data_IF_943749598187
#
_entry.id   IF_943749598187
#
_cell.length_a   1.000
_cell.length_b   1.000
_cell.length_c   1.000
_cell.angle_alpha   90.00
_cell.angle_beta   90.00
_cell.angle_gamma   90.00
#
_symmetry.space_group_name_H-M   'P 1'
#
loop_
_entity.id
_entity.type
_entity.pdbx_description
1 polymer ?
#
# COMPACT_ATOMS: atom_id res chain seq x y z
N UNK A 1 -99.95 27.60 -52.60
CA UNK A 1 -99.58 27.17 -51.65
C UNK A 1 -99.52 25.56 -51.86
N UNK A 2 -98.33 24.72 -51.97
CA UNK A 2 -98.22 23.25 -51.92
C UNK A 2 -96.46 23.56 -52.15
N UNK A 3 -95.53 23.36 -51.62
CA UNK A 3 -94.38 23.57 -51.26
C UNK A 3 -93.68 22.16 -51.82
N UNK A 4 -92.97 21.15 -52.47
CA UNK A 4 -92.23 20.42 -52.32
C UNK A 4 -90.91 20.29 -51.88
N UNK A 5 -90.97 19.70 -50.39
CA UNK A 5 -90.13 19.68 -49.37
C UNK A 5 -89.60 18.23 -50.04
N UNK A 6 -88.09 18.49 -50.88
CA UNK A 6 -87.14 17.42 -51.19
C UNK A 6 -86.28 17.24 -49.79
N UNK A 7 -85.94 15.95 -50.65
CA UNK A 7 -84.86 15.30 -49.50
C UNK A 7 -83.59 15.55 -49.46
N UNK A 8 -82.67 16.20 -48.31
CA UNK A 8 -81.38 16.30 -48.08
C UNK A 8 -81.23 16.93 -47.02
N UNK A 9 -80.57 16.48 -45.96
CA UNK A 9 -79.43 15.23 -45.87
C UNK A 9 -79.29 14.88 -44.67
N UNK A 10 -80.06 13.13 -44.70
CA UNK A 10 -79.40 12.47 -43.60
C UNK A 10 -77.73 12.56 -43.56
N UNK A 11 -76.75 13.12 -42.88
CA UNK A 11 -75.49 13.03 -42.52
C UNK A 11 -75.19 11.36 -41.87
N UNK A 12 -74.36 11.06 -42.63
CA UNK A 12 -74.73 9.63 -42.48
C UNK A 12 -73.11 9.47 -41.33
N UNK A 13 -73.06 10.01 -40.09
CA UNK A 13 -72.05 9.82 -39.74
C UNK A 13 -72.81 10.11 -38.29
N UNK A 14 -73.69 9.46 -37.69
CA UNK A 14 -74.01 9.40 -36.55
C UNK A 14 -72.84 8.38 -35.37
N UNK A 15 -71.28 9.20 -35.54
CA UNK A 15 -70.18 8.51 -34.38
C UNK A 15 -70.96 8.80 -33.37
N UNK A 16 -71.09 8.09 -32.63
CA UNK A 16 -71.52 8.10 -30.82
C UNK A 16 -70.46 9.00 -30.18
N UNK A 17 -70.82 10.05 -30.13
CA UNK A 17 -69.82 11.24 -28.49
C UNK A 17 -69.45 10.72 -27.74
N UNK A 18 -70.17 9.58 -27.02
CA UNK A 18 -69.61 8.34 -25.72
C UNK A 18 -68.29 7.60 -26.42
N UNK A 19 -68.66 7.13 -27.58
CA UNK A 19 -67.39 6.02 -28.36
C UNK A 19 -65.67 7.24 -28.87
N UNK A 20 -66.12 8.59 -29.08
CA UNK A 20 -64.95 9.62 -29.31
C UNK A 20 -64.35 9.39 -27.98
N UNK A 21 -65.03 9.70 -26.44
CA UNK A 21 -64.43 10.05 -25.41
C UNK A 21 -63.86 8.48 -24.97
N UNK A 22 -64.55 7.43 -24.98
CA UNK A 22 -64.09 6.05 -24.88
C UNK A 22 -62.93 5.86 -26.08
N UNK A 23 -62.29 6.54 -26.75
CA UNK A 23 -61.36 6.20 -27.73
C UNK A 23 -60.28 7.15 -26.90
N UNK A 24 -60.48 8.29 -26.72
CA UNK A 24 -59.97 9.39 -26.12
C UNK A 24 -59.10 8.97 -25.05
N UNK A 25 -59.75 8.40 -24.04
CA UNK A 25 -59.45 8.06 -22.50
C UNK A 25 -58.51 6.51 -22.86
N UNK A 26 -58.80 5.75 -23.95
CA UNK A 26 -57.92 4.59 -24.56
C UNK A 26 -56.92 4.90 -24.48
N UNK A 27 -56.94 6.52 -25.95
CA UNK A 27 -54.88 6.63 -26.01
C UNK A 27 -54.38 7.11 -24.89
N UNK A 28 -54.97 7.94 -23.94
CA UNK A 28 -54.32 8.83 -22.93
C UNK A 28 -53.94 7.63 -22.14
N UNK A 29 -54.86 6.63 -21.45
CA UNK A 29 -53.79 5.55 -20.89
C UNK A 29 -52.64 4.91 -21.53
N UNK A 30 -52.90 4.94 -22.90
CA UNK A 30 -52.04 4.05 -23.53
C UNK A 30 -50.79 4.92 -23.72
N UNK A 31 -51.22 6.58 -23.90
CA UNK A 31 -50.00 7.72 -23.43
C UNK A 31 -49.36 7.53 -22.29
N UNK A 32 -49.93 7.36 -20.64
CA UNK A 32 -49.51 7.62 -19.65
C UNK A 32 -48.79 6.42 -19.94
N UNK A 33 -49.20 4.90 -19.82
CA UNK A 33 -48.56 3.47 -19.96
C UNK A 33 -47.54 3.52 -20.54
N UNK A 34 -47.24 4.17 -21.67
CA UNK A 34 -45.61 4.23 -22.41
C UNK A 34 -45.02 5.44 -21.73
N UNK A 35 -45.57 6.52 -21.36
CA UNK A 35 -44.59 7.30 -20.51
C UNK A 35 -43.91 6.95 -19.51
N UNK A 36 -44.39 6.23 -18.69
CA UNK A 36 -44.08 5.27 -17.21
C UNK A 36 -43.24 4.41 -18.14
N UNK A 37 -43.43 3.74 -19.09
CA UNK A 37 -42.58 2.34 -19.61
C UNK A 37 -41.04 3.43 -19.54
N UNK A 38 -40.98 4.20 -20.52
CA UNK A 38 -39.82 5.25 -21.08
C UNK A 38 -39.35 5.42 -19.39
N UNK A 39 -39.93 5.97 -18.65
CA UNK A 39 -39.50 6.80 -17.11
C UNK A 39 -38.59 5.19 -16.11
N UNK A 40 -39.56 4.20 -16.49
CA UNK A 40 -38.68 2.97 -15.90
C UNK A 40 -37.28 2.73 -16.83
N UNK A 41 -37.37 2.26 -17.80
CA UNK A 41 -36.21 2.36 -18.76
C UNK A 41 -35.07 2.94 -18.07
N UNK A 42 -35.18 4.63 -18.41
CA UNK A 42 -34.10 5.54 -17.90
C UNK A 42 -33.58 4.76 -16.26
N UNK A 43 -34.79 4.70 -15.35
CA UNK A 43 -34.04 4.32 -14.35
C UNK A 43 -32.80 3.58 -13.96
N UNK A 44 -33.79 1.92 -14.97
CA UNK A 44 -33.13 1.21 -15.15
C UNK A 44 -31.40 1.40 -15.23
N UNK A 45 -31.71 2.24 -16.18
CA UNK A 45 -30.03 2.42 -17.47
C UNK A 45 -29.37 3.50 -16.61
N UNK A 46 -29.85 4.17 -15.58
CA UNK A 46 -29.16 4.94 -14.39
C UNK A 46 -28.50 4.32 -13.44
N UNK A 47 -29.69 3.05 -12.74
CA UNK A 47 -29.14 2.41 -11.42
C UNK A 47 -28.34 1.03 -12.31
N UNK A 48 -28.52 0.76 -13.43
CA UNK A 48 -26.75 0.42 -14.32
C UNK A 48 -25.40 1.16 -13.80
N UNK A 49 -25.64 2.10 -14.57
CA UNK A 49 -24.56 3.14 -14.49
C UNK A 49 -23.89 3.33 -13.45
N UNK A 50 -24.63 3.69 -12.35
CA UNK A 50 -23.99 3.86 -11.24
C UNK A 50 -23.53 2.43 -9.94
N UNK A 51 -24.15 1.08 -10.71
CA UNK A 51 -23.50 0.26 -10.42
C UNK A 51 -22.16 -0.42 -10.97
N UNK A 52 -22.22 -0.10 -12.17
CA UNK A 52 -20.49 -0.07 -13.14
C UNK A 52 -20.00 0.79 -12.24
N UNK A 53 -19.94 2.00 -12.43
CA UNK A 53 -19.50 3.12 -11.61
C UNK A 53 -18.96 2.77 -10.11
N UNK A 54 -19.99 2.29 -8.94
CA UNK A 54 -19.18 1.76 -8.09
C UNK A 54 -18.49 0.79 -7.98
N UNK A 55 -18.84 -0.57 -8.98
CA UNK A 55 -17.62 -1.89 -8.71
C UNK A 55 -16.26 -1.37 -9.66
N UNK A 56 -16.41 -0.34 -10.55
CA UNK A 56 -14.84 0.13 -11.02
C UNK A 56 -14.19 0.81 -9.57
N UNK A 57 -14.83 1.89 -9.08
CA UNK A 57 -14.34 2.34 -8.07
C UNK A 57 -13.91 1.34 -6.90
N UNK A 58 -14.66 0.72 -6.69
CA UNK A 58 -14.18 -0.81 -5.72
C UNK A 58 -12.50 -1.10 -6.14
N UNK A 59 -13.20 -1.68 -7.39
CA UNK A 59 -11.71 -2.49 -8.20
C UNK A 59 -10.48 -1.34 -7.98
N UNK A 60 -10.72 -0.13 -8.46
CA UNK A 60 -9.70 0.65 -7.94
C UNK A 60 -9.05 1.26 -6.77
N UNK A 61 -9.50 1.32 -5.78
CA UNK A 61 -9.81 1.13 -4.18
C UNK A 61 -8.56 0.07 -4.15
N UNK A 62 -9.08 -1.28 -4.41
CA UNK A 62 -8.26 -2.89 -3.96
C UNK A 62 -7.31 -2.54 -4.71
N UNK A 63 -7.08 -2.51 -5.89
CA UNK A 63 -5.88 -2.37 -6.51
C UNK A 63 -5.05 -1.53 -6.46
N UNK A 64 -5.35 -0.09 -5.34
CA UNK A 64 -4.28 0.84 -4.95
C UNK A 64 -4.52 0.14 -3.06
N UNK A 65 -4.85 -0.09 -2.23
CA UNK A 65 -4.70 -0.98 -1.31
C UNK A 65 -3.35 -1.92 -1.57
N UNK A 66 -3.72 -2.95 -2.75
CA UNK A 66 -2.76 -3.79 -2.83
C UNK A 66 -1.15 -3.32 -3.15
N UNK A 67 -1.14 -2.48 -4.16
CA UNK A 67 -0.27 -1.87 -4.49
C UNK A 67 0.73 -0.93 -3.26
N UNK A 68 -0.25 -0.26 -2.27
CA UNK A 68 0.34 0.18 -0.85
C UNK A 68 1.41 -0.53 -0.23
N UNK A 69 0.44 -1.74 0.00
CA UNK A 69 0.52 -2.80 0.88
C UNK A 69 1.88 -2.94 0.32
N UNK A 70 2.03 -3.54 -0.92
CA UNK A 70 3.33 -4.47 -1.63
C UNK A 70 4.45 -3.18 -1.61
N UNK A 71 4.34 -1.80 -2.03
CA UNK A 71 5.42 -0.94 -1.36
C UNK A 71 5.86 -0.64 0.02
N UNK A 72 4.81 -0.79 0.96
CA UNK A 72 5.24 -0.83 1.98
C UNK A 72 5.84 -2.32 2.91
N UNK A 73 5.51 -3.23 1.96
CA UNK A 73 6.23 -4.59 2.60
C UNK A 73 8.01 -4.69 1.84
N UNK A 74 8.30 -3.97 0.74
CA UNK A 74 9.05 -4.02 -0.34
C UNK A 74 10.27 -3.06 0.63
N UNK A 75 9.44 -1.81 1.66
CA UNK A 75 10.39 -0.93 1.87
C UNK A 75 10.71 -1.44 3.52
N UNK A 76 10.05 -2.46 4.04
CA UNK A 76 9.95 -2.99 5.17
C UNK A 76 11.54 -4.56 5.53
N UNK A 77 11.53 -4.86 4.06
CA UNK A 77 12.30 -5.51 3.92
C UNK A 77 13.30 -5.14 3.09
N UNK A 78 13.82 -4.27 2.85
CA UNK A 78 14.80 -3.69 2.49
C UNK A 78 15.66 -2.95 4.05
N UNK A 79 14.34 -1.89 4.51
CA UNK A 79 15.11 -1.61 6.19
C UNK A 79 15.61 -2.92 6.82
N UNK A 80 15.02 -3.58 7.06
CA UNK A 80 15.16 -5.18 7.91
C UNK A 80 16.68 -5.88 7.16
N UNK A 81 16.79 -5.54 5.95
CA UNK A 81 18.11 -6.35 5.36
C UNK A 81 19.33 -5.04 5.78
N UNK A 82 19.15 -4.26 6.00
CA UNK A 82 19.51 -2.71 6.06
C UNK A 82 19.96 -2.83 7.91
N UNK A 83 18.58 -3.29 8.31
CA UNK A 83 19.26 -3.37 9.78
C UNK A 83 20.18 -4.53 10.46
N UNK A 84 19.58 -5.52 9.44
CA UNK A 84 20.62 -6.89 10.46
C UNK A 84 21.74 -6.05 9.86
N UNK A 85 22.58 -6.19 8.68
CA UNK A 85 23.71 -5.69 8.14
C UNK A 85 24.57 -5.00 9.08
N UNK A 86 23.85 -3.70 9.49
CA UNK A 86 24.65 -2.96 10.57
C UNK A 86 24.53 -3.45 11.62
N UNK A 87 23.60 -4.47 12.23
CA UNK A 87 24.02 -5.62 13.59
C UNK A 87 25.25 -6.14 13.10
N UNK A 88 25.11 -6.94 12.29
CA UNK A 88 26.47 -8.09 11.90
C UNK A 88 27.93 -6.90 12.18
N UNK A 89 27.82 -5.29 11.08
CA UNK A 89 29.13 -4.85 11.36
C UNK A 89 29.43 -4.29 12.58
N UNK A 90 28.25 -4.22 13.69
CA UNK A 90 28.52 -4.12 15.54
C UNK A 90 29.25 -4.80 15.68
N UNK A 91 28.71 -6.07 15.29
CA UNK A 91 29.07 -7.25 16.37
C UNK A 91 30.31 -7.62 16.05
N UNK A 92 30.99 -7.63 14.78
CA UNK A 92 32.08 -7.49 14.27
C UNK A 92 33.61 -6.55 14.56
N UNK A 93 32.30 -5.52 14.64
CA UNK A 93 33.46 -3.93 15.66
C UNK A 93 33.54 -4.40 16.90
N UNK A 94 32.79 -5.22 17.56
CA UNK A 94 32.53 -5.49 18.91
C UNK A 94 33.63 -6.44 19.22
N UNK A 95 33.71 -7.63 18.18
CA UNK A 95 34.34 -8.72 18.45
C UNK A 95 36.39 -7.75 18.09
N UNK A 96 36.91 -7.11 17.27
CA UNK A 96 37.66 -6.77 17.11
C UNK A 96 38.04 -5.80 18.23
N UNK A 97 37.24 -5.03 18.67
CA UNK A 97 37.31 -4.42 20.17
C UNK A 97 38.05 -4.83 21.63
N UNK A 98 37.50 -6.17 21.55
CA UNK A 98 37.70 -7.37 22.25
C UNK A 98 39.08 -7.92 22.07
N UNK A 99 39.24 -8.35 20.76
CA UNK A 99 40.71 -8.65 20.76
C UNK A 99 41.80 -7.46 20.56
N UNK A 100 41.70 -6.54 20.20
CA UNK A 100 42.48 -5.14 20.90
C UNK A 100 42.69 -4.99 22.16
N UNK A 101 41.59 -5.13 22.77
CA UNK A 101 41.74 -5.30 24.57
C UNK A 101 42.50 -5.98 25.17
N UNK A 102 42.70 -7.60 24.29
CA UNK A 102 43.64 -8.64 24.69
C UNK A 102 45.09 -8.38 24.50
N UNK A 103 45.12 -7.96 23.03
CA UNK A 103 46.24 -7.71 23.02
C UNK A 103 47.55 -6.29 23.84
N UNK A 104 46.76 -5.40 24.08
CA UNK A 104 46.99 -4.30 24.95
C UNK A 104 46.93 -5.09 26.14
N UNK A 105 46.63 -5.81 26.81
CA UNK A 105 46.81 -6.23 28.19
C UNK A 105 47.99 -6.90 28.00
N UNK A 106 48.07 -8.20 26.98
CA UNK A 106 49.22 -8.60 26.72
C UNK A 106 50.40 -8.02 26.76
N UNK A 107 50.40 -6.57 26.46
CA UNK A 107 51.91 -6.12 25.83
C UNK A 107 52.06 -5.37 27.25
N UNK A 108 50.87 -4.71 27.69
CA UNK A 108 51.49 -3.94 28.94
C UNK A 108 51.84 -5.22 30.31
N UNK A 109 51.79 -6.06 30.30
CA UNK A 109 52.32 -7.64 31.16
C UNK A 109 53.93 -7.49 30.36
N UNK A 110 54.16 -7.90 28.93
CA UNK A 110 55.52 -8.15 28.68
C UNK A 110 55.89 -6.61 28.67
N UNK A 111 55.86 -5.76 28.63
CA UNK A 111 56.42 -4.50 29.11
C UNK A 111 57.09 -4.19 30.76
N UNK A 112 55.98 -4.87 31.56
CA UNK A 112 56.28 -4.87 33.06
C UNK A 112 57.57 -6.10 33.21
N UNK A 113 57.35 -7.25 32.82
CA UNK A 113 58.70 -8.35 32.20
C UNK A 113 59.58 -7.88 31.32
N UNK A 114 59.67 -7.39 30.95
CA UNK A 114 61.28 -6.14 29.98
C UNK A 114 61.19 -5.23 31.13
N UNK A 115 60.80 -4.45 31.84
CA UNK A 115 61.34 -3.88 33.13
C UNK A 115 61.89 -4.09 34.09
N UNK A 116 61.29 -5.04 34.55
CA UNK A 116 61.69 -6.20 35.88
C UNK A 116 62.96 -6.62 35.22
N UNK A 117 62.99 -7.21 34.53
CA UNK A 117 64.41 -8.34 34.08
C UNK A 117 65.35 -7.11 33.99
N UNK A 118 65.39 -5.74 33.28
CA UNK A 118 66.42 -4.66 33.11
C UNK A 118 66.47 -4.57 34.28
N UNK A 119 65.63 -4.28 35.67
CA UNK A 119 65.94 -3.52 37.13
C UNK A 119 67.02 -4.79 37.66
N UNK A 120 66.62 -6.02 36.98
CA UNK A 120 67.32 -7.35 38.19
C UNK A 120 68.93 -7.00 37.80
N UNK A 121 68.92 -7.24 36.06
CA UNK A 121 70.16 -7.13 35.62
C UNK A 121 70.95 -5.75 35.77
N UNK A 122 70.42 -4.71 36.27
CA UNK A 122 71.47 -3.83 36.50
C UNK A 122 71.44 -3.38 37.89
N UNK A 123 70.79 -4.21 39.15
CA UNK A 123 70.76 -4.32 40.40
C UNK A 123 72.06 -5.50 40.22
N UNK A 124 71.98 -6.59 39.46
CA UNK A 124 73.36 -7.51 39.67
C UNK A 124 74.69 -6.85 39.18
N UNK A 125 74.33 -6.31 38.01
CA UNK A 125 75.40 -5.46 37.25
C UNK A 125 75.85 -4.70 38.39
N UNK A 126 75.27 -3.94 39.26
CA UNK A 126 75.52 -2.92 40.55
C UNK A 126 76.10 -3.66 41.88
N UNK A 127 75.85 -4.74 42.12
CA UNK A 127 76.40 -6.05 43.23
C UNK A 127 77.47 -6.71 42.69
N UNK A 128 77.76 -6.96 41.69
CA UNK A 128 78.94 -7.86 41.17
C UNK A 128 79.50 -7.23 40.03
N UNK A 129 79.36 -6.02 39.83
CA UNK A 129 80.64 -5.69 39.01
C UNK A 129 80.69 -5.96 37.28
N UNK A 130 79.90 -6.93 36.65
CA UNK A 130 80.28 -7.95 35.76
C UNK A 130 78.43 -7.55 34.92
N UNK A 131 78.83 -7.49 33.64
CA UNK A 131 77.72 -7.64 32.89
C UNK A 131 77.33 -9.01 32.51
N UNK A 132 75.98 -9.57 33.06
CA UNK A 132 75.09 -11.10 32.21
C UNK A 132 75.38 -11.72 31.07
N UNK A 133 76.46 -12.60 30.81
CA UNK A 133 76.41 -13.52 29.60
C UNK A 133 75.57 -13.86 28.75
N UNK A 134 74.38 -13.64 29.34
CA UNK A 134 72.77 -13.76 28.28
C UNK A 134 72.06 -13.26 28.49
N UNK A 135 71.08 -13.06 27.57
CA UNK A 135 70.14 -12.12 27.99
C UNK A 135 69.29 -12.82 28.51
N UNK A 136 68.15 -12.26 29.59
CA UNK A 136 66.85 -12.86 30.38
C UNK A 136 66.17 -13.42 29.40
N UNK A 137 65.78 -15.05 29.44
CA UNK A 137 64.48 -14.87 28.51
C UNK A 137 63.44 -14.32 28.81
N UNK A 138 62.79 -13.44 28.03
CA UNK A 138 61.51 -13.80 27.94
C UNK A 138 60.70 -14.75 27.32
#
# INVERSE_FOLDING_TARGET
MSSPSDNGDTSPDGIDAIDHVRRAEKILAASKRKKEAKLKAIEKEYTQRVEKAHNRFEKFIDAHKARVSDAQEAQMRRLNHALHKRQTAEIDIWKQLKALEKSRRALAELLIEVCHARLEITAEISTTGRVPEKAPKL
#
